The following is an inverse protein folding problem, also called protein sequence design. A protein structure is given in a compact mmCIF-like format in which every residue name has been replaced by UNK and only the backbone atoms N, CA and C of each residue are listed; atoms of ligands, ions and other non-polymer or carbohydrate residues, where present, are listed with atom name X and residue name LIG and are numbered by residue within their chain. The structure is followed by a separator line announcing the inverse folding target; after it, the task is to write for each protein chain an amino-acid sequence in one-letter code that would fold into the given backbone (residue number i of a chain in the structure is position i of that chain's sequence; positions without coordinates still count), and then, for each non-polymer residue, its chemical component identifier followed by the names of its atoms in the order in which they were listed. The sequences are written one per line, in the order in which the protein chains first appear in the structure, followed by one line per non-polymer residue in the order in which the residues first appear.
data_IF_745996618990
#
_entry.id   IF_745996618990
#
_cell.length_a   1.000
_cell.length_b   1.000
_cell.length_c   1.000
_cell.angle_alpha   90.00
_cell.angle_beta   90.00
_cell.angle_gamma   90.00
#
_symmetry.space_group_name_H-M   'P 1'
#
loop_
_entity.id
_entity.type
_entity.pdbx_description
1 polymer ?
#
# COMPACT_ATOMS: atom_id res chain seq x y z
N UNK A 1 83.80 -39.43 31.30
CA UNK A 1 83.07 -40.03 29.89
C UNK A 1 81.66 -40.38 30.28
N UNK A 2 81.50 -42.22 31.34
CA UNK A 2 80.64 -42.49 31.54
C UNK A 2 79.57 -42.22 32.25
N UNK A 3 79.95 -41.22 33.35
CA UNK A 3 78.97 -40.69 34.33
C UNK A 3 78.51 -39.05 33.49
N UNK A 4 79.11 -38.36 32.79
CA UNK A 4 78.55 -37.31 31.88
C UNK A 4 77.23 -37.70 30.76
N UNK A 5 77.83 -38.84 30.01
CA UNK A 5 76.84 -39.75 29.67
C UNK A 5 75.32 -39.80 30.22
N UNK A 6 75.34 -40.42 31.27
CA UNK A 6 74.52 -40.84 31.98
C UNK A 6 73.64 -39.89 32.16
N UNK A 7 74.35 -38.51 32.79
CA UNK A 7 73.59 -37.32 32.91
C UNK A 7 72.96 -36.72 32.07
N UNK A 8 73.79 -36.68 31.11
CA UNK A 8 73.02 -36.48 29.31
C UNK A 8 71.97 -36.63 29.41
N UNK A 9 71.46 -38.40 29.64
CA UNK A 9 70.08 -38.99 29.20
C UNK A 9 69.48 -38.93 29.94
N UNK A 10 70.04 -38.37 31.55
CA UNK A 10 68.61 -38.11 32.20
C UNK A 10 68.14 -37.04 32.08
N UNK A 11 68.97 -35.72 31.96
CA UNK A 11 68.13 -34.14 31.44
C UNK A 11 67.54 -34.40 30.14
N UNK A 12 67.72 -35.39 29.57
CA UNK A 12 66.64 -35.69 28.09
C UNK A 12 65.81 -36.46 28.62
N UNK A 13 65.91 -37.25 29.26
CA UNK A 13 64.58 -37.77 29.80
C UNK A 13 63.02 -37.10 30.72
N UNK A 14 63.88 -35.99 31.46
CA UNK A 14 63.35 -35.25 32.14
C UNK A 14 62.62 -34.20 30.91
N UNK A 15 63.60 -33.43 30.47
CA UNK A 15 62.71 -32.66 29.05
C UNK A 15 61.78 -33.31 28.82
N UNK A 16 61.84 -34.55 28.05
CA UNK A 16 60.64 -35.31 27.03
C UNK A 16 59.42 -35.91 27.97
N UNK A 17 59.80 -35.94 29.21
CA UNK A 17 58.44 -35.59 30.44
C UNK A 17 57.71 -34.61 30.13
N UNK A 18 58.69 -33.48 30.62
CA UNK A 18 58.21 -32.12 30.41
C UNK A 18 57.29 -31.10 29.31
N UNK A 19 57.89 -31.94 28.14
CA UNK A 19 57.29 -31.66 27.20
C UNK A 19 55.88 -32.28 27.25
N UNK A 20 56.09 -33.95 27.05
CA UNK A 20 54.83 -34.51 27.41
C UNK A 20 53.86 -34.26 28.40
N UNK A 21 54.07 -33.69 29.32
CA UNK A 21 53.27 -33.13 30.41
C UNK A 21 52.08 -31.79 29.87
N UNK A 22 53.56 -30.82 28.85
CA UNK A 22 52.80 -30.15 28.61
C UNK A 22 52.05 -30.25 27.09
N UNK A 23 52.08 -31.11 26.65
CA UNK A 23 51.13 -31.05 25.56
C UNK A 23 49.94 -31.74 25.70
N UNK A 24 50.25 -32.85 26.89
CA UNK A 24 48.90 -33.44 27.50
C UNK A 24 47.93 -31.94 28.47
N UNK A 25 48.56 -31.01 28.79
CA UNK A 25 47.61 -30.36 29.55
C UNK A 25 47.50 -29.36 28.57
N UNK A 26 48.34 -28.94 27.25
CA UNK A 26 47.38 -27.94 25.96
C UNK A 26 46.52 -28.31 25.60
N UNK A 27 46.55 -30.20 25.66
CA UNK A 27 45.20 -30.97 24.90
C UNK A 27 44.51 -30.81 25.31
N UNK A 28 44.16 -30.84 26.57
CA UNK A 28 42.83 -31.13 27.75
C UNK A 28 42.27 -29.63 27.92
N UNK A 29 43.38 -28.46 27.41
CA UNK A 29 42.73 -27.22 27.62
C UNK A 29 41.90 -26.59 26.77
N UNK A 30 42.86 -26.95 25.35
CA UNK A 30 42.03 -27.02 23.79
C UNK A 30 40.67 -27.59 23.60
N UNK A 31 40.84 -29.15 24.27
CA UNK A 31 39.60 -30.13 24.28
C UNK A 31 38.34 -29.12 25.20
N UNK A 32 38.82 -28.73 26.51
CA UNK A 32 37.75 -28.13 27.27
C UNK A 32 36.87 -26.64 26.53
N UNK A 33 37.95 -26.20 25.69
CA UNK A 33 37.45 -24.73 24.90
C UNK A 33 36.34 -24.86 24.13
N UNK A 34 37.13 -26.52 23.38
CA UNK A 34 36.30 -26.57 22.19
C UNK A 34 34.86 -27.24 22.67
N UNK A 35 34.85 -27.62 23.92
CA UNK A 35 33.47 -28.04 24.64
C UNK A 35 32.67 -27.00 24.78
N UNK A 36 32.97 -25.83 25.70
CA UNK A 36 32.48 -24.63 26.13
C UNK A 36 31.75 -24.05 24.91
N UNK A 37 32.86 -24.21 23.50
CA UNK A 37 32.38 -23.81 22.08
C UNK A 37 31.19 -23.91 21.77
N UNK A 38 31.19 -25.26 21.70
CA UNK A 38 30.12 -26.15 20.98
C UNK A 38 28.95 -26.37 21.58
N UNK A 39 29.00 -25.96 23.27
CA UNK A 39 27.96 -25.92 24.09
C UNK A 39 26.87 -24.62 23.94
N UNK A 40 28.47 -23.53 23.98
CA UNK A 40 27.68 -22.07 23.12
C UNK A 40 26.91 -21.97 22.13
N UNK A 41 27.41 -23.16 21.05
CA UNK A 41 27.02 -22.64 19.73
C UNK A 41 25.53 -23.76 19.83
N UNK A 42 25.17 -25.00 20.46
CA UNK A 42 23.98 -25.30 21.05
C UNK A 42 23.03 -24.73 21.76
N UNK A 43 23.46 -23.92 22.46
CA UNK A 43 22.43 -22.45 23.42
C UNK A 43 22.00 -21.97 22.17
N UNK A 44 22.63 -21.35 21.92
CA UNK A 44 22.62 -20.45 20.71
C UNK A 44 21.61 -20.69 19.56
N UNK A 45 21.87 -22.08 18.85
CA UNK A 45 21.23 -22.42 17.97
C UNK A 45 19.52 -22.95 18.58
N UNK A 46 19.76 -23.54 19.48
CA UNK A 46 17.96 -23.79 20.15
C UNK A 46 17.52 -22.30 20.54
N UNK A 47 18.34 -21.41 21.16
CA UNK A 47 17.04 -19.83 21.33
C UNK A 47 16.38 -19.09 20.01
N UNK A 48 17.46 -19.70 18.64
CA UNK A 48 17.43 -18.85 17.55
C UNK A 48 16.31 -19.80 16.54
N UNK A 49 15.95 -21.33 17.02
CA UNK A 49 14.78 -22.12 16.32
C UNK A 49 14.14 -21.75 17.35
N UNK A 50 13.87 -21.32 18.57
CA UNK A 50 12.75 -20.84 19.83
C UNK A 50 12.08 -19.75 19.08
N UNK A 51 12.84 -18.58 19.41
CA UNK A 51 12.20 -17.59 18.72
C UNK A 51 11.96 -17.23 16.93
N UNK A 52 12.38 -17.92 16.24
CA UNK A 52 12.04 -18.13 14.29
C UNK A 52 10.47 -18.97 14.38
N UNK A 53 10.26 -20.17 16.00
CA UNK A 53 9.31 -20.64 15.82
C UNK A 53 7.71 -19.77 16.56
N UNK A 54 8.43 -18.97 17.20
CA UNK A 54 7.65 -17.44 17.76
C UNK A 54 7.22 -16.69 17.14
N UNK A 55 8.21 -15.94 16.12
CA UNK A 55 7.57 -15.28 14.92
C UNK A 55 7.31 -15.74 13.56
N UNK A 56 6.95 -17.28 13.54
CA UNK A 56 6.60 -17.97 12.80
C UNK A 56 5.07 -17.93 12.97
N UNK A 57 4.66 -18.40 14.40
CA UNK A 57 2.99 -18.40 14.74
C UNK A 57 2.32 -16.83 14.95
N UNK A 58 3.69 -15.62 15.26
CA UNK A 58 2.98 -14.71 15.15
C UNK A 58 1.91 -14.34 13.70
N UNK A 59 3.10 -14.23 12.60
CA UNK A 59 3.00 -14.03 11.38
C UNK A 59 2.22 -15.03 10.61
N UNK A 60 1.60 -16.23 11.15
CA UNK A 60 0.50 -17.40 10.80
C UNK A 60 -1.01 -16.35 11.56
N UNK A 61 -0.74 -15.81 12.60
CA UNK A 61 -2.07 -15.44 13.30
C UNK A 61 -2.48 -13.89 12.52
N UNK A 62 -1.37 -13.43 12.15
CA UNK A 62 -1.75 -11.70 11.65
C UNK A 62 -2.09 -12.17 10.13
N UNK A 63 -1.60 -13.57 9.43
CA UNK A 63 -1.90 -13.42 8.10
C UNK A 63 -3.31 -13.97 8.49
N UNK A 64 -3.80 -14.65 8.97
CA UNK A 64 -4.93 -15.25 9.37
C UNK A 64 -5.97 -14.22 9.78
N UNK A 65 -5.49 -13.24 10.20
CA UNK A 65 -6.87 -12.16 10.68
C UNK A 65 -6.62 -11.12 9.52
N UNK A 66 -5.66 -10.79 8.67
CA UNK A 66 -6.13 -9.80 7.40
C UNK A 66 -6.87 -10.56 6.27
N UNK A 67 -6.79 -12.17 6.19
CA UNK A 67 -7.37 -12.84 5.63
C UNK A 67 -9.23 -12.17 6.22
N UNK A 68 -9.70 -13.24 7.13
CA UNK A 68 -10.69 -12.99 7.64
C UNK A 68 -11.17 -11.22 7.72
N UNK A 69 -10.72 -10.48 7.98
CA UNK A 69 -10.71 -8.76 7.53
C UNK A 69 -10.86 -8.47 6.19
N UNK A 70 -10.27 -9.28 5.23
CA UNK A 70 -10.61 -8.97 3.74
C UNK A 70 -11.81 -9.32 3.62
N UNK A 71 -11.93 -10.65 3.72
CA UNK A 71 -13.37 -11.32 3.62
C UNK A 71 -14.32 -10.58 4.37
N UNK A 72 -14.60 -10.17 5.38
CA UNK A 72 -15.72 -9.49 5.79
C UNK A 72 -15.90 -8.11 4.94
N UNK A 73 -15.11 -7.21 4.39
CA UNK A 73 -14.73 -6.37 3.72
C UNK A 73 -15.58 -6.49 2.31
N UNK A 74 -15.07 -7.75 1.37
CA UNK A 74 -15.63 -8.05 0.53
C UNK A 74 -16.99 -8.86 0.41
N UNK A 75 -17.49 -8.65 1.75
CA UNK A 75 -18.87 -9.58 2.03
C UNK A 75 -19.88 -7.81 1.90
N UNK A 76 -19.22 -7.00 2.77
CA UNK A 76 -19.74 -5.67 2.88
C UNK A 76 -19.62 -4.87 1.62
N UNK A 77 -18.62 -4.83 0.86
CA UNK A 77 -18.96 -4.57 -0.70
C UNK A 77 -19.60 -4.67 -1.20
N UNK A 78 -19.90 -6.25 -1.53
CA UNK A 78 -21.12 -7.14 -2.00
C UNK A 78 -21.75 -6.26 -1.68
N UNK A 79 -22.76 -6.49 0.04
CA UNK A 79 -24.14 -5.61 -0.01
C UNK A 79 -24.05 -4.63 -0.38
N UNK A 80 -23.12 -4.04 0.29
CA UNK A 80 -23.31 -1.98 -0.66
C UNK A 80 -23.64 -1.57 -2.50
N UNK A 81 -22.70 -3.14 -2.90
CA UNK A 81 -22.79 -3.11 -4.51
C UNK A 81 -24.48 -3.71 -4.88
N UNK A 82 -25.21 -4.22 -3.98
CA UNK A 82 -26.52 -4.98 -4.06
C UNK A 82 -27.65 -3.41 -3.85
N UNK A 83 -26.91 -2.80 -2.79
CA UNK A 83 -28.17 -1.85 -2.88
C UNK A 83 -27.92 -0.35 -3.81
N UNK A 84 -26.63 -0.12 -4.24
CA UNK A 84 -26.09 0.93 -4.76
C UNK A 84 -26.20 0.06 -6.49
N UNK A 85 -26.79 -0.56 -6.95
CA UNK A 85 -27.34 -1.26 -8.15
C UNK A 85 -28.10 -0.65 -9.07
N UNK A 86 -27.20 0.57 -9.63
CA UNK A 86 -27.49 1.61 -10.84
C UNK A 86 -27.87 0.27 -12.17
N UNK A 87 -29.10 -0.23 -11.96
CA UNK A 87 -30.06 -0.97 -12.70
C UNK A 87 -31.07 -0.09 -14.12
N UNK A 88 -30.17 1.32 -13.83
CA UNK A 88 -30.67 2.11 -14.83
C UNK A 88 -29.84 2.80 -15.60
N UNK A 89 -29.53 3.85 -16.65
CA UNK A 89 -29.19 3.96 -17.63
C UNK A 89 -28.63 5.62 -17.22
N UNK A 90 -30.00 5.82 -17.14
CA UNK A 90 -30.29 7.60 -16.70
C UNK A 90 -30.29 7.35 -15.02
N UNK A 91 -29.25 8.90 -14.39
CA UNK A 91 -29.04 9.00 -13.11
C UNK A 91 -29.84 10.43 -12.59
N UNK A 92 -30.65 10.21 -11.70
CA UNK A 92 -31.06 11.74 -11.03
C UNK A 92 -30.16 12.19 -10.72
N UNK A 93 -30.36 13.56 -10.75
CA UNK A 93 -29.46 14.09 -9.73
C UNK A 93 -30.43 15.51 -9.46
N UNK A 94 -30.36 15.88 -7.83
CA UNK A 94 -30.62 16.96 -7.63
C UNK A 94 -29.54 17.78 -6.77
N UNK A 95 -29.38 18.90 -7.60
CA UNK A 95 -27.67 19.64 -7.51
C UNK A 95 -28.31 20.91 -6.72
N UNK A 96 -28.32 21.37 -5.89
CA UNK A 96 -28.86 22.79 -4.99
C UNK A 96 -30.17 23.00 -5.30
N UNK A 97 -31.05 21.90 -4.94
CA UNK A 97 -32.49 21.59 -5.64
C UNK A 97 -33.03 22.01 -6.57
N UNK A 98 -32.11 21.95 -8.06
CA UNK A 98 -32.36 22.02 -8.94
C UNK A 98 -32.16 20.27 -10.06
N UNK A 99 -33.41 19.76 -10.61
CA UNK A 99 -33.11 18.58 -10.89
C UNK A 99 -32.49 18.22 -12.58
N UNK A 100 -31.16 17.13 -12.66
CA UNK A 100 -30.82 16.76 -13.93
C UNK A 100 -30.73 15.20 -14.23
N UNK A 101 -31.34 14.84 -15.37
CA UNK A 101 -30.82 13.48 -15.20
C UNK A 101 -29.26 13.45 -16.49
N UNK A 102 -28.61 12.57 -15.98
CA UNK A 102 -27.59 12.27 -16.66
C UNK A 102 -27.25 10.59 -16.50
N UNK A 103 -26.62 10.35 -17.86
CA UNK A 103 -26.56 9.10 -17.74
C UNK A 103 -25.11 8.62 -16.92
N UNK A 104 -25.25 7.44 -16.42
CA UNK A 104 -24.30 6.53 -15.42
C UNK A 104 -23.08 6.82 -16.66
N UNK A 105 -22.54 6.37 -17.76
CA UNK A 105 -21.60 6.08 -18.56
C UNK A 105 -20.77 7.80 -18.10
N UNK A 106 -21.79 9.12 -18.56
CA UNK A 106 -21.31 10.08 -18.55
C UNK A 106 -20.64 10.77 -17.17
N UNK A 107 -21.30 9.94 -16.01
CA UNK A 107 -20.76 10.13 -14.61
C UNK A 107 -19.40 9.25 -14.54
N UNK A 108 -19.15 8.43 -15.42
CA UNK A 108 -18.17 7.48 -15.58
C UNK A 108 -16.98 8.09 -16.13
N UNK A 109 -17.41 8.73 -17.73
CA UNK A 109 -16.57 8.93 -18.56
C UNK A 109 -14.84 9.44 -18.64
N UNK A 110 -14.80 10.15 -16.92
CA UNK A 110 -13.37 10.16 -16.90
C UNK A 110 -12.56 9.15 -15.25
N UNK A 111 -11.99 8.18 -16.14
CA UNK A 111 -11.18 7.24 -15.04
C UNK A 111 -10.35 7.37 -13.88
N UNK A 112 -10.68 7.29 -12.91
CA UNK A 112 -10.01 7.92 -11.50
C UNK A 112 -10.82 8.84 -10.66
N UNK A 113 -11.82 9.89 -11.62
CA UNK A 113 -11.73 11.16 -11.14
C UNK A 113 -13.21 10.63 -9.62
N UNK A 114 -13.11 12.07 -9.21
CA UNK A 114 -14.02 11.90 -7.52
C UNK A 114 -15.39 11.20 -8.03
N UNK A 115 -16.40 11.60 -9.08
CA UNK A 115 -17.11 11.40 -9.66
C UNK A 115 -17.47 10.21 -10.35
N UNK A 116 -16.88 9.93 -11.03
CA UNK A 116 -16.45 8.18 -11.27
C UNK A 116 -16.23 6.99 -9.83
N UNK A 117 -15.39 7.70 -9.64
CA UNK A 117 -15.39 6.85 -8.03
C UNK A 117 -16.74 6.86 -7.25
N UNK A 118 -17.35 7.93 -7.19
CA UNK A 118 -18.89 8.42 -6.47
C UNK A 118 -19.88 7.27 -6.76
N UNK A 119 -19.70 6.96 -8.29
CA UNK A 119 -21.06 6.18 -9.22
C UNK A 119 -20.18 4.95 -9.30
N UNK A 120 -19.46 4.69 -9.10
CA UNK A 120 -18.56 3.37 -8.86
C UNK A 120 -20.04 1.90 -8.68
N UNK A 121 -20.99 2.68 -7.87
CA UNK A 121 -21.50 1.53 -6.73
C UNK A 121 -21.34 1.12 -5.77
N UNK A 122 -19.92 1.55 -5.24
CA UNK A 122 -18.76 1.62 -4.25
C UNK A 122 -19.46 2.28 -2.58
N UNK A 123 -20.43 2.99 -3.03
CA UNK A 123 -20.59 4.42 -1.83
C UNK A 123 -21.70 4.32 -1.83
N UNK A 124 -22.07 4.31 -0.63
CA UNK A 124 -23.63 4.55 -0.22
C UNK A 124 -24.12 6.39 -0.56
N UNK A 125 -24.82 6.77 -1.36
CA UNK A 125 -25.60 8.08 -1.50
C UNK A 125 -26.37 8.07 -1.28
N UNK A 126 -26.28 9.53 -0.57
CA UNK A 126 -27.78 10.41 -0.20
C UNK A 126 -28.67 10.62 -1.34
N UNK A 127 -30.04 10.59 -0.47
CA UNK A 127 -30.71 9.99 -1.65
C UNK A 127 -32.22 11.04 -1.18
N UNK A 128 -32.46 11.97 -1.86
CA UNK A 128 -34.12 12.65 -1.77
C UNK A 128 -34.96 12.04 -1.60
N UNK A 129 -36.31 11.84 -1.11
CA UNK A 129 -37.90 11.05 -1.25
C UNK A 129 -37.77 10.82 -2.58
N UNK A 130 -37.67 11.50 -3.65
CA UNK A 130 -37.45 10.78 -4.96
C UNK A 130 -36.97 9.67 -5.48
N UNK A 131 -36.19 9.67 -4.83
CA UNK A 131 -34.80 8.91 -5.01
C UNK A 131 -33.88 9.50 -6.32
N UNK A 132 -34.03 10.88 -6.29
CA UNK A 132 -32.74 11.56 -6.79
C UNK A 132 -31.33 11.64 -5.86
N UNK A 133 -30.08 11.39 -6.30
CA UNK A 133 -29.10 11.73 -5.58
C UNK A 133 -28.63 13.22 -5.39
N UNK A 134 -28.74 13.28 -4.40
CA UNK A 134 -28.41 14.59 -3.69
C UNK A 134 -26.91 15.35 -3.67
N UNK A 135 -26.83 16.45 -4.38
CA UNK A 135 -25.14 16.68 -4.61
C UNK A 135 -25.27 18.52 -4.10
N UNK A 136 -24.58 18.62 -3.20
CA UNK A 136 -24.30 20.03 -2.28
C UNK A 136 -23.29 20.73 -3.62
N UNK A 137 -23.50 21.45 -4.53
CA UNK A 137 -22.77 21.72 -5.55
C UNK A 137 -23.46 23.21 -6.69
N UNK A 138 -22.53 23.97 -7.37
CA UNK A 138 -23.30 25.31 -7.74
C UNK A 138 -23.55 24.02 -9.01
N UNK A 139 -24.85 24.79 -9.30
CA UNK A 139 -25.68 23.95 -10.02
C UNK A 139 -25.32 24.64 -11.89
N UNK A 140 -25.24 25.37 -11.48
CA UNK A 140 -24.67 26.50 -13.65
C UNK A 140 -23.50 25.73 -13.67
N UNK A 141 -22.58 25.44 -12.50
CA UNK A 141 -21.33 25.24 -13.19
C UNK A 141 -21.37 23.67 -13.12
N UNK A 142 -22.05 22.50 -12.25
CA UNK A 142 -22.39 21.46 -12.44
C UNK A 142 -22.41 21.32 -14.03
N UNK A 143 -23.59 21.64 -14.55
CA UNK A 143 -24.28 21.37 -15.61
C UNK A 143 -23.72 21.64 -16.64
N UNK A 144 -22.41 22.50 -16.45
CA UNK A 144 -21.70 23.36 -17.63
C UNK A 144 -20.51 21.96 -17.54
N UNK A 145 -20.12 21.40 -16.53
CA UNK A 145 -19.15 20.37 -16.42
C UNK A 145 -19.92 19.14 -16.82
N UNK A 146 -20.51 18.99 -16.84
CA UNK A 146 -21.67 17.52 -17.91
C UNK A 146 -22.06 17.73 -18.71
N UNK A 147 -22.04 18.84 -19.39
CA UNK A 147 -22.66 18.78 -21.27
C UNK A 147 -21.00 18.41 -21.62
N UNK A 148 -19.82 19.13 -20.75
CA UNK A 148 -18.28 18.86 -21.30
C UNK A 148 -18.45 18.20 -21.05
N UNK A 149 -18.56 16.86 -20.34
CA UNK A 149 -18.48 15.80 -20.33
C UNK A 149 -19.16 14.74 -21.30
N UNK A 150 -20.26 15.21 -21.74
CA UNK A 150 -21.32 14.75 -22.65
C UNK A 150 -20.74 14.88 -24.05
N UNK A 151 -20.05 16.00 -24.32
CA UNK A 151 -18.79 15.87 -25.73
C UNK A 151 -17.75 15.26 -25.49
N UNK A 152 -17.58 14.42 -24.46
CA UNK A 152 -16.09 13.73 -24.49
C UNK A 152 -15.34 14.71 -24.45
N UNK A 153 -15.16 15.73 -23.90
CA UNK A 153 -14.26 16.67 -23.84
C UNK A 153 -14.07 17.74 -24.52
N UNK A 154 -14.51 17.60 -25.52
CA UNK A 154 -13.78 18.06 -27.44
C UNK A 154 -14.16 19.25 -27.68
N UNK A 155 -14.97 19.77 -26.67
CA UNK A 155 -15.51 21.31 -26.77
C UNK A 155 -15.04 21.44 -25.32
N UNK A 156 -14.19 22.69 -25.08
CA UNK A 156 -14.36 23.85 -24.07
C UNK A 156 -15.04 24.55 -23.80
N UNK A 157 -16.34 25.06 -22.92
CA UNK A 157 -17.56 25.83 -22.57
C UNK A 157 -16.55 27.34 -22.98
N UNK A 158 -17.01 28.07 -23.82
CA UNK A 158 -16.70 29.55 -24.04
C UNK A 158 -17.83 30.26 -23.21
N UNK A 159 -16.92 30.44 -22.08
CA UNK A 159 -17.04 30.93 -20.65
C UNK A 159 -16.42 32.52 -20.82
N UNK A 160 -16.64 33.18 -20.80
CA UNK A 160 -15.78 34.62 -21.09
C UNK A 160 -14.40 34.29 -19.75
N UNK A 161 -13.60 35.52 -20.36
CA UNK A 161 -12.55 35.65 -19.54
C UNK A 161 -13.50 36.38 -17.80
N UNK A 162 -12.83 35.34 -16.93
CA UNK A 162 -13.02 35.76 -16.08
C UNK A 162 -14.02 35.10 -14.75
N UNK A 163 -14.27 35.43 -13.60
CA UNK A 163 -14.86 34.83 -12.44
C UNK A 163 -15.72 33.04 -12.93
N UNK A 164 -16.82 33.37 -13.79
CA UNK A 164 -16.99 31.99 -14.42
C UNK A 164 -15.78 31.26 -14.61
N UNK A 165 -15.01 31.17 -15.68
CA UNK A 165 -13.89 30.34 -15.97
C UNK A 165 -12.94 29.95 -14.89
N UNK A 166 -12.67 30.50 -13.80
CA UNK A 166 -12.22 30.06 -12.15
C UNK A 166 -13.38 29.51 -11.81
N UNK A 167 -14.27 29.78 -11.59
CA UNK A 167 -15.28 28.79 -10.66
C UNK A 167 -15.66 27.42 -11.75
N UNK A 168 -15.55 27.80 -13.02
CA UNK A 168 -15.74 26.18 -13.36
C UNK A 168 -14.08 25.04 -13.92
N UNK A 169 -13.36 25.58 -13.88
CA UNK A 169 -12.26 25.03 -13.59
C UNK A 169 -11.85 24.60 -12.02
N UNK A 170 -12.40 25.30 -11.04
CA UNK A 170 -12.97 24.76 -9.98
C UNK A 170 -13.55 23.84 -9.16
N UNK A 171 -14.58 23.65 -10.22
CA UNK A 171 -15.84 22.52 -10.08
C UNK A 171 -14.71 21.28 -11.10
N UNK A 172 -13.77 21.83 -12.29
CA UNK A 172 -13.45 20.48 -12.88
C UNK A 172 -12.20 19.78 -11.91
N UNK A 173 -11.56 20.46 -11.01
CA UNK A 173 -10.71 20.09 -9.84
C UNK A 173 -11.00 19.49 -8.77
N UNK A 174 -12.70 19.90 -8.27
CA UNK A 174 -13.14 19.41 -7.03
C UNK A 174 -13.81 17.97 -7.71
N UNK A 175 -14.10 17.68 -9.13
CA UNK A 175 -14.29 16.09 -8.83
C UNK A 175 -13.57 15.07 -9.80
N UNK A 176 -12.27 16.04 -9.57
CA UNK A 176 -10.73 15.39 -10.49
C UNK A 176 -10.81 15.00 -11.49
N UNK A 177 -11.60 15.77 -12.56
CA UNK A 177 -11.61 15.94 -14.07
C UNK A 177 -10.08 16.31 -14.92
N UNK A 178 -9.68 16.00 -14.87
CA UNK A 178 -8.13 15.98 -15.50
C UNK A 178 -8.42 16.40 -16.91
N UNK A 179 -8.11 17.82 -16.66
CA UNK A 179 -8.04 17.80 -18.85
C UNK A 179 -6.52 17.80 -19.33
N UNK A 180 -7.05 17.59 -20.30
CA UNK A 180 -5.63 16.73 -21.14
C UNK A 180 -4.72 17.92 -21.27
N UNK A 181 -3.06 17.76 -21.52
CA UNK A 181 -2.38 18.83 -22.15
C UNK A 181 -2.77 19.62 -23.07
N UNK A 182 -3.40 19.36 -24.32
CA UNK A 182 -3.47 20.01 -25.47
C UNK A 182 -5.31 20.58 -25.13
N UNK A 183 -5.90 20.60 -24.36
CA UNK A 183 -7.55 21.51 -23.78
C UNK A 183 -6.48 22.76 -23.24
N UNK A 184 -5.53 22.50 -22.39
CA UNK A 184 -4.42 23.62 -21.31
C UNK A 184 -3.80 24.71 -22.60
N UNK A 185 -3.15 23.60 -23.99
CA UNK A 185 -2.57 24.32 -24.78
C UNK A 185 -3.62 25.39 -25.67
N UNK A 186 -4.43 24.89 -25.74
CA UNK A 186 -5.81 25.59 -26.90
C UNK A 186 -6.30 26.52 -25.98
N UNK A 187 -6.70 26.61 -24.63
CA UNK A 187 -6.66 27.66 -23.70
C UNK A 187 -6.17 29.06 -24.14
N UNK A 188 -4.65 28.55 -23.94
CA UNK A 188 -3.51 29.77 -23.97
C UNK A 188 -3.74 29.73 -25.09
N UNK A 189 -3.73 29.42 -26.65
CA UNK A 189 -4.19 30.20 -27.97
C UNK A 189 -5.11 30.93 -28.08
N UNK A 190 -6.53 30.37 -27.56
CA UNK A 190 -7.78 30.97 -27.43
C UNK A 190 -7.66 32.43 -26.65
N UNK A 191 -7.16 32.55 -25.41
CA UNK A 191 -7.10 33.97 -24.76
C UNK A 191 -6.20 34.94 -25.28
N UNK A 192 -5.34 34.37 -26.34
CA UNK A 192 -4.05 35.32 -27.20
C UNK A 192 -4.96 35.74 -28.26
N UNK A 193 -5.81 35.75 -28.79
CA UNK A 193 -7.04 36.02 -29.78
C UNK A 193 -8.19 37.02 -29.10
#
# INVERSE_FOLDING_TARGET
IQDEFYQGLEEIEKSFHQLVEKAENNFDLKHSQLKMIYQKMYRNHTFISNLHEENMSEVVHKQKRLEDEKKEWVEEMAQIKSINKFDVEDIKLEVSGKSITVSLETLQSVDGSALSKMFSGKHELKKSKDGAIILDRDFEMFNIMINYLRSNRSEYPALGEGLQSQMFEQELDFWDVKTTNLEIEERRLRSKI
#
